data_IF_586122832159
#
_entry.id   IF_586122832159
#
_cell.length_a   1.000
_cell.length_b   1.000
_cell.length_c   1.000
_cell.angle_alpha   90.00
_cell.angle_beta   90.00
_cell.angle_gamma   90.00
#
_symmetry.space_group_name_H-M   'P 1'
#
loop_
_entity.id
_entity.type
_entity.pdbx_description
1 polymer ?
#
# COMPACT_ATOMS: atom_id res chain seq x y z
N UNK A 1 -15.08 -26.22 6.41
CA UNK A 1 -15.57 -24.57 7.43
C UNK A 1 -15.49 -23.39 5.75
N UNK A 2 -16.61 -22.58 5.87
CA UNK A 2 -16.64 -21.41 5.12
C UNK A 2 -15.57 -20.43 5.30
N UNK A 3 -15.66 -19.09 4.68
CA UNK A 3 -14.89 -17.98 4.94
C UNK A 3 -16.27 -17.06 5.90
N UNK A 4 -15.63 -16.47 7.15
CA UNK A 4 -16.79 -15.55 7.89
C UNK A 4 -18.08 -15.04 7.14
N UNK A 5 -19.26 -15.32 7.84
CA UNK A 5 -20.28 -14.41 6.64
C UNK A 5 -20.58 -12.87 6.62
N UNK A 6 -19.56 -12.47 7.69
CA UNK A 6 -19.14 -10.48 7.35
C UNK A 6 -17.74 -10.67 6.98
N UNK A 7 -17.13 -11.15 6.11
CA UNK A 7 -15.66 -11.42 5.31
C UNK A 7 -15.58 -10.39 4.68
N UNK A 8 -14.60 -9.50 4.45
CA UNK A 8 -14.80 -7.87 3.56
C UNK A 8 -14.00 -8.09 2.51
N UNK A 9 -15.37 -8.69 1.78
CA UNK A 9 -14.51 -8.45 0.22
C UNK A 9 -14.69 -7.32 -0.79
N UNK A 10 -14.03 -7.09 -1.21
CA UNK A 10 -14.15 -5.67 -2.06
C UNK A 10 -12.41 -5.19 -2.99
N UNK A 11 -12.44 -3.76 -2.61
CA UNK A 11 -11.30 -3.72 -4.13
C UNK A 11 -10.34 -2.42 -3.48
N UNK A 12 -9.09 -2.58 -3.98
CA UNK A 12 -8.20 -1.15 -3.27
C UNK A 12 -7.79 -0.37 -4.32
N UNK A 13 -7.41 0.91 -3.74
CA UNK A 13 -6.39 1.89 -4.78
C UNK A 13 -5.74 2.43 -4.03
N UNK A 14 -5.40 3.61 -4.43
CA UNK A 14 -4.22 4.74 -3.65
C UNK A 14 -4.85 6.06 -4.36
N UNK A 15 -5.17 7.30 -3.36
CA UNK A 15 -5.95 8.27 -3.99
C UNK A 15 -4.70 9.21 -5.32
N UNK A 16 -3.28 9.14 -5.00
CA UNK A 16 -2.32 9.59 -5.83
C UNK A 16 -2.46 9.10 -7.44
N UNK A 17 -2.89 7.52 -7.49
CA UNK A 17 -3.33 7.19 -8.42
C UNK A 17 -4.04 6.60 -9.59
N UNK A 18 -5.54 7.53 -8.83
CA UNK A 18 -6.42 7.74 -9.65
C UNK A 18 -7.80 8.52 -9.23
N UNK A 19 -7.20 9.89 -8.22
CA UNK A 19 -8.34 10.48 -8.32
C UNK A 19 -7.94 11.71 -8.75
N UNK A 20 -6.88 12.16 -9.12
CA UNK A 20 -6.62 13.27 -10.36
C UNK A 20 -6.98 14.67 -9.37
N UNK A 21 -7.67 15.67 -9.84
CA UNK A 21 -8.35 16.77 -9.29
C UNK A 21 -6.65 17.90 -8.72
N UNK A 22 -5.65 17.57 -9.51
CA UNK A 22 -4.87 18.34 -8.90
C UNK A 22 -4.11 19.67 -9.20
N UNK A 23 -5.24 19.88 -10.63
CA UNK A 23 -5.28 21.03 -11.78
C UNK A 23 -6.27 22.18 -11.26
N UNK A 24 -7.19 21.96 -10.90
CA UNK A 24 -8.78 22.34 -11.07
C UNK A 24 -9.23 22.54 -9.65
N UNK A 25 -8.38 21.95 -8.07
CA UNK A 25 -9.58 21.77 -6.75
C UNK A 25 -7.84 22.79 -5.94
N UNK A 26 -8.59 22.79 -4.86
CA UNK A 26 -7.60 23.26 -4.06
C UNK A 26 -6.65 22.62 -3.16
N UNK A 27 -6.83 21.22 -3.99
CA UNK A 27 -5.47 20.15 -3.68
C UNK A 27 -4.07 20.52 -3.61
N UNK A 28 -3.50 20.49 -2.71
CA UNK A 28 -1.76 20.78 -3.28
C UNK A 28 -0.93 19.64 -3.73
N UNK A 29 0.22 19.64 -3.58
CA UNK A 29 1.29 18.96 -4.63
C UNK A 29 1.70 18.35 -3.27
N UNK A 30 1.56 16.67 -4.04
CA UNK A 30 2.18 15.55 -3.21
C UNK A 30 3.56 15.20 -3.74
N UNK A 31 3.99 14.29 -3.21
CA UNK A 31 5.30 14.15 -3.67
C UNK A 31 4.82 12.84 -4.51
N UNK A 32 4.25 12.13 -4.87
CA UNK A 32 3.69 11.82 -6.01
C UNK A 32 3.19 12.61 -7.11
N UNK A 33 2.95 13.96 -7.42
CA UNK A 33 2.79 14.84 -7.97
C UNK A 33 3.68 15.66 -8.11
N UNK A 34 5.32 15.35 -8.44
CA UNK A 34 6.10 16.01 -8.79
C UNK A 34 7.45 14.94 -9.60
N UNK A 35 6.63 13.43 -9.75
CA UNK A 35 7.08 12.07 -10.34
C UNK A 35 6.65 12.36 -11.36
N UNK A 36 7.41 12.50 -12.40
CA UNK A 36 7.27 11.85 -13.91
C UNK A 36 6.69 10.94 -14.13
N UNK A 37 5.96 10.65 -15.14
CA UNK A 37 5.89 9.43 -16.12
C UNK A 37 7.02 8.62 -16.44
N UNK A 38 7.10 7.43 -16.60
CA UNK A 38 8.16 6.43 -16.92
C UNK A 38 7.62 5.22 -17.30
N UNK A 39 8.40 4.17 -17.69
CA UNK A 39 8.09 2.64 -17.88
C UNK A 39 9.50 1.76 -17.31
N UNK A 40 9.49 0.36 -17.78
CA UNK A 40 10.02 -0.25 -17.30
C UNK A 40 11.69 -0.32 -17.96
N UNK A 41 11.91 0.37 -18.78
CA UNK A 41 13.35 0.83 -19.28
C UNK A 41 13.74 2.18 -19.04
N UNK A 42 12.40 3.03 -18.39
CA UNK A 42 13.05 4.50 -18.47
C UNK A 42 12.24 4.65 -17.07
N UNK A 43 13.06 4.80 -15.95
CA UNK A 43 12.59 4.88 -14.21
C UNK A 43 11.39 6.49 -14.69
N UNK A 44 10.91 6.89 -13.52
CA UNK A 44 10.28 7.77 -13.15
C UNK A 44 11.24 8.83 -12.46
N UNK A 45 11.09 9.93 -12.31
CA UNK A 45 11.83 11.42 -12.13
C UNK A 45 11.52 11.86 -11.25
N UNK A 46 11.61 12.23 -10.23
CA UNK A 46 11.69 13.27 -8.73
C UNK A 46 11.78 14.26 -9.06
N UNK A 47 10.86 14.93 -9.54
CA UNK A 47 11.63 16.70 -9.85
C UNK A 47 11.58 17.71 -8.84
N UNK A 48 12.04 18.74 -8.67
CA UNK A 48 12.03 19.94 -7.85
C UNK A 48 10.56 20.86 -8.37
N UNK A 49 9.63 20.57 -8.10
CA UNK A 49 8.11 21.13 -8.54
C UNK A 49 7.85 20.48 -9.60
N UNK A 50 6.66 21.08 -10.20
CA UNK A 50 6.46 20.75 -11.55
C UNK A 50 6.70 21.34 -12.66
N UNK A 51 7.60 20.82 -13.72
CA UNK A 51 8.40 21.29 -14.98
C UNK A 51 7.74 21.61 -16.07
N UNK A 52 8.02 22.64 -16.54
CA UNK A 52 6.89 22.81 -17.98
C UNK A 52 7.83 21.76 -18.90
N UNK A 53 6.54 21.00 -19.70
CA UNK A 53 7.11 20.04 -20.79
C UNK A 53 7.40 18.45 -20.52
N UNK A 54 7.57 18.20 -19.11
CA UNK A 54 7.33 17.07 -18.21
C UNK A 54 5.86 16.44 -18.10
N UNK A 55 5.71 15.37 -18.14
CA UNK A 55 4.41 14.66 -18.08
C UNK A 55 3.92 13.73 -16.79
N UNK A 56 3.29 14.22 -15.95
CA UNK A 56 2.64 14.00 -14.78
C UNK A 56 1.46 12.66 -14.11
N UNK A 57 1.40 11.65 -14.52
CA UNK A 57 0.46 11.25 -14.87
C UNK A 57 -0.28 10.88 -14.00
N UNK A 58 -0.10 11.53 -12.58
CA UNK A 58 -1.37 11.35 -11.40
C UNK A 58 -1.44 12.25 -10.93
N UNK A 59 -1.68 13.92 -11.77
CA UNK A 59 -2.10 15.22 -11.86
C UNK A 59 -3.53 14.40 -12.19
N UNK A 60 -4.01 13.84 -12.73
CA UNK A 60 -5.43 13.28 -13.32
C UNK A 60 -5.84 12.12 -13.04
N UNK A 61 -4.74 11.16 -12.61
CA UNK A 61 -5.39 9.86 -12.08
C UNK A 61 -5.75 8.77 -13.41
N UNK A 62 -6.87 8.74 -12.95
CA UNK A 62 -8.39 8.02 -14.02
C UNK A 62 -9.41 9.19 -13.57
N UNK A 63 -9.10 10.60 -13.32
CA UNK A 63 -10.37 11.39 -13.20
C UNK A 63 -11.47 10.85 -11.89
N UNK A 64 -10.91 10.06 -11.16
CA UNK A 64 -12.05 9.64 -10.12
C UNK A 64 -12.78 11.17 -9.30
N UNK A 65 -12.12 11.70 -9.24
CA UNK A 65 -12.33 12.87 -8.29
C UNK A 65 -13.88 13.15 -8.97
N UNK A 66 -13.56 13.62 -10.33
CA UNK A 66 -15.10 13.63 -10.83
C UNK A 66 -16.21 13.14 -11.50
N UNK A 67 -14.84 11.53 -11.47
CA UNK A 67 -16.52 10.07 -11.61
C UNK A 67 -16.55 9.23 -10.35
N UNK A 68 -16.33 9.27 -8.98
CA UNK A 68 -16.85 9.10 -7.85
C UNK A 68 -18.21 7.87 -8.15
N UNK A 69 -18.84 8.62 -8.74
CA UNK A 69 -20.39 8.24 -8.22
C UNK A 69 -20.79 7.32 -9.28
N UNK A 70 -19.78 7.44 -10.30
CA UNK A 70 -19.99 6.12 -11.40
C UNK A 70 -19.11 4.81 -11.09
N UNK A 71 -17.82 5.05 -10.70
CA UNK A 71 -17.00 4.47 -10.52
C UNK A 71 -17.97 3.46 -8.98
N UNK A 72 -18.25 4.08 -8.29
CA UNK A 72 -18.95 3.29 -6.99
C UNK A 72 -19.84 2.92 -7.44
N UNK A 73 -20.99 3.00 -8.44
CA UNK A 73 -22.02 2.27 -8.78
C UNK A 73 -21.33 0.95 -9.19
N UNK A 74 -20.48 1.01 -10.43
CA UNK A 74 -19.56 -0.02 -10.43
C UNK A 74 -19.35 -0.97 -9.58
N UNK A 75 -18.52 -0.71 -8.18
CA UNK A 75 -18.18 -1.92 -6.95
C UNK A 75 -19.16 -2.24 -6.73
N UNK A 76 -20.58 -1.43 -6.58
CA UNK A 76 -21.32 -1.85 -5.86
C UNK A 76 -22.08 -2.86 -6.93
N UNK A 77 -22.28 -2.72 -8.17
CA UNK A 77 -23.04 -3.79 -8.80
C UNK A 77 -21.85 -5.36 -8.75
N UNK A 78 -20.47 -5.16 -8.53
CA UNK A 78 -19.37 -5.85 -8.56
C UNK A 78 -20.02 -6.41 -6.63
N UNK A 79 -21.06 -5.98 -6.53
CA UNK A 79 -20.81 -6.75 -5.23
C UNK A 79 -20.35 -6.62 -3.66
N UNK A 80 -19.13 -5.41 -3.70
CA UNK A 80 -18.09 -5.32 -2.95
C UNK A 80 -19.32 -4.91 -1.51
N UNK A 81 -18.26 -5.53 -0.34
CA UNK A 81 -18.45 -4.98 0.93
C UNK A 81 -17.75 -3.87 1.69
N UNK A 82 -17.00 -3.98 1.00
CA UNK A 82 -15.45 -3.27 1.42
C UNK A 82 -14.72 -2.20 -0.18
N UNK A 83 -14.45 -1.62 0.34
CA UNK A 83 -13.47 -0.22 -0.79
C UNK A 83 -12.69 0.13 -0.13
N UNK A 84 -11.23 0.04 -0.18
CA UNK A 84 -9.91 0.29 0.11
C UNK A 84 -9.46 1.69 -0.34
N UNK A 85 -9.44 2.53 -0.31
CA UNK A 85 -8.74 3.73 -0.42
C UNK A 85 -7.48 4.39 0.30
N UNK A 86 -7.09 5.70 0.22
CA UNK A 86 -6.30 6.27 0.86
C UNK A 86 -7.15 8.08 0.97
N UNK A 87 -7.01 8.42 1.74
CA UNK A 87 -7.14 10.15 1.97
C UNK A 87 -5.83 11.23 1.20
N UNK A 88 -6.02 11.55 0.43
CA UNK A 88 -4.75 12.75 0.16
C UNK A 88 -4.39 13.71 0.91
N UNK A 89 -3.46 13.48 2.09
CA UNK A 89 -3.13 14.64 2.82
C UNK A 89 -3.17 15.98 1.79
N UNK A 90 -2.93 16.17 0.86
CA UNK A 90 -2.81 17.55 0.25
C UNK A 90 -3.96 18.10 0.17
N UNK A 91 -5.20 17.35 0.32
CA UNK A 91 -6.60 18.04 -0.33
C UNK A 91 -7.05 18.47 1.41
N UNK A 92 -6.55 17.55 2.76
CA UNK A 92 -6.73 18.04 3.54
C UNK A 92 -6.15 19.56 3.97
N UNK A 93 -4.29 19.25 4.22
CA UNK A 93 -3.74 20.20 4.44
C UNK A 93 -2.74 20.21 3.40
N UNK A 94 -2.74 21.21 1.99
CA UNK A 94 -2.69 21.67 1.19
C UNK A 94 -1.14 21.46 1.32
N UNK A 95 -0.44 22.22 1.68
CA UNK A 95 1.45 22.53 2.41
C UNK A 95 1.87 21.43 3.30
N UNK A 96 0.59 20.78 4.42
CA UNK A 96 0.57 19.99 5.41
C UNK A 96 1.03 20.11 6.79
N UNK A 97 1.72 21.85 7.18
CA UNK A 97 2.29 22.59 8.06
C UNK A 97 1.02 23.71 8.29
N UNK A 98 -0.37 23.92 7.88
CA UNK A 98 -1.16 24.81 7.97
C UNK A 98 -2.33 24.68 9.28
N UNK A 99 -2.53 25.84 9.98
CA UNK A 99 -3.42 25.52 11.01
C UNK A 99 -4.78 24.90 11.04
N UNK A 100 -4.98 25.28 10.11
CA UNK A 100 -6.67 24.77 9.82
C UNK A 100 -6.98 24.20 8.96
N UNK A 101 -7.69 22.87 8.40
CA UNK A 101 -8.20 21.78 6.98
C UNK A 101 -8.60 22.91 5.83
N UNK A 102 -7.89 22.15 4.92
CA UNK A 102 -9.04 22.48 3.95
C UNK A 102 -10.58 21.91 4.00
N UNK A 103 -11.45 22.68 4.06
CA UNK A 103 -13.26 22.46 3.70
C UNK A 103 -13.79 21.69 2.19
N UNK A 104 -13.05 21.87 1.30
CA UNK A 104 -13.33 21.63 0.26
C UNK A 104 -12.98 20.13 0.12
N UNK A 105 -11.45 19.48 0.35
CA UNK A 105 -10.78 18.21 0.92
C UNK A 105 -11.92 17.39 1.51
N UNK A 106 -11.87 18.03 2.86
CA UNK A 106 -13.32 17.48 3.55
C UNK A 106 -14.10 16.74 3.17
N UNK A 107 -15.01 17.92 2.63
CA UNK A 107 -16.21 17.71 2.07
C UNK A 107 -16.35 16.57 0.98
N UNK A 108 -14.87 16.46 -0.24
CA UNK A 108 -15.18 15.88 -1.04
C UNK A 108 -15.10 14.28 -0.47
N UNK A 109 -14.19 13.79 0.87
CA UNK A 109 -14.50 12.43 1.50
C UNK A 109 -15.62 12.07 2.08
N UNK A 110 -16.48 13.42 2.34
CA UNK A 110 -17.81 13.30 2.95
C UNK A 110 -18.77 12.53 1.94
N UNK A 111 -18.51 13.70 0.43
CA UNK A 111 -19.35 12.78 -0.73
C UNK A 111 -19.08 11.27 -0.99
N UNK A 112 -17.67 11.05 -1.14
CA UNK A 112 -17.25 9.57 -1.55
C UNK A 112 -17.79 8.68 -0.21
N UNK A 113 -17.64 8.57 0.84
CA UNK A 113 -17.96 8.47 2.17
C UNK A 113 -19.28 8.00 1.71
N UNK A 114 -20.30 9.14 2.02
CA UNK A 114 -21.63 8.93 2.04
C UNK A 114 -22.30 8.39 0.55
N UNK A 115 -21.49 8.28 -0.54
CA UNK A 115 -21.99 7.33 -2.07
C UNK A 115 -21.42 6.15 -1.41
N UNK A 116 -20.35 5.48 -0.93
CA UNK A 116 -19.81 4.16 -0.62
C UNK A 116 -21.38 3.54 0.63
N UNK A 117 -21.50 4.36 1.38
CA UNK A 117 -22.30 3.64 2.37
C UNK A 117 -23.40 3.38 1.69
N UNK A 118 -23.99 4.98 0.94
CA UNK A 118 -25.36 4.48 0.23
C UNK A 118 -25.57 2.99 -0.40
N UNK A 119 -24.72 2.14 -0.65
CA UNK A 119 -24.79 0.59 -1.15
C UNK A 119 -24.23 -0.20 -0.19
N UNK A 120 -23.86 -0.02 0.66
CA UNK A 120 -23.80 -0.50 1.89
C UNK A 120 -22.07 -1.29 1.62
N UNK A 121 -21.08 -0.62 1.16
CA UNK A 121 -20.25 -0.41 1.09
C UNK A 121 -18.98 0.25 1.82
N UNK A 122 -18.62 -0.84 3.26
CA UNK A 122 -17.66 -0.19 4.45
C UNK A 122 -16.46 0.90 3.69
N UNK A 123 -16.08 1.97 3.87
CA UNK A 123 -14.84 2.14 3.54
C UNK A 123 -13.81 1.64 4.38
N UNK A 124 -13.00 1.42 3.69
CA UNK A 124 -10.99 1.24 4.80
C UNK A 124 -10.41 1.67 4.12
N UNK A 125 -10.01 2.99 5.43
CA UNK A 125 -9.06 4.15 4.79
C UNK A 125 -7.54 4.11 5.31
N UNK A 126 -6.33 4.47 4.21
CA UNK A 126 -4.85 4.12 4.94
C UNK A 126 -5.06 5.60 4.90
N UNK A 127 -4.14 6.25 5.94
CA UNK A 127 -4.30 8.27 6.03
C UNK A 127 -3.32 8.35 5.55
N UNK A 128 -1.75 7.75 4.88
CA UNK A 128 -0.83 7.94 4.29
C UNK A 128 -0.35 7.03 3.29
N UNK A 129 -0.78 7.39 1.77
CA UNK A 129 0.15 6.06 0.76
C UNK A 129 0.49 6.71 -0.42
N UNK A 130 1.88 6.92 0.14
CA UNK A 130 2.65 7.23 -0.70
C UNK A 130 2.92 8.93 -1.31
N UNK A 131 1.88 9.76 -0.33
CA UNK A 131 1.49 11.22 -0.54
C UNK A 131 1.58 12.26 0.22
N UNK A 132 2.78 11.88 1.31
CA UNK A 132 2.81 13.17 1.90
C UNK A 132 2.57 14.33 1.04
N UNK A 133 2.80 15.83 1.68
CA UNK A 133 2.83 16.93 1.23
C UNK A 133 4.23 17.37 0.64
N UNK A 134 4.39 17.66 -0.49
CA UNK A 134 5.60 18.14 -1.19
C UNK A 134 6.55 19.37 -0.45
N UNK A 135 5.38 19.90 -0.14
CA UNK A 135 6.08 21.50 0.96
C UNK A 135 7.08 20.52 2.36
N UNK A 136 6.48 19.54 3.36
CA UNK A 136 6.79 19.00 3.94
C UNK A 136 7.98 18.49 3.60
N UNK A 137 8.20 17.99 2.77
CA UNK A 137 9.44 17.05 1.89
C UNK A 137 10.40 18.38 1.75
N UNK A 138 10.48 19.07 1.09
CA UNK A 138 10.65 20.21 0.43
C UNK A 138 11.90 20.58 1.61
N UNK A 139 11.03 21.47 2.39
CA UNK A 139 10.65 22.86 3.33
C UNK A 139 11.66 22.38 4.85
N UNK A 140 10.82 20.19 5.53
CA UNK A 140 11.09 19.97 6.57
C UNK A 140 12.23 18.65 6.64
N UNK A 141 12.19 18.12 5.10
CA UNK A 141 12.96 16.94 4.76
C UNK A 141 12.14 15.82 5.11
N UNK A 142 10.68 16.16 5.44
CA UNK A 142 9.93 14.86 5.33
C UNK A 142 9.96 14.34 6.82
N UNK A 143 9.88 13.00 6.33
CA UNK A 143 10.33 12.62 8.25
C UNK A 143 11.62 12.40 8.65
N UNK A 144 12.56 13.03 8.02
CA UNK A 144 13.97 13.05 8.53
C UNK A 144 13.40 14.53 9.96
N UNK A 145 12.60 15.31 9.99
CA UNK A 145 12.36 16.03 10.65
C UNK A 145 10.96 15.89 11.76
N UNK A 146 11.72 15.63 13.11
CA UNK A 146 10.84 14.94 14.21
C UNK A 146 8.95 16.33 13.81
N UNK A 147 9.05 17.29 13.75
CA UNK A 147 8.01 18.26 14.11
C UNK A 147 7.02 17.31 12.51
N UNK A 148 7.33 16.38 11.69
CA UNK A 148 6.29 15.73 10.38
C UNK A 148 5.37 15.05 11.77
N UNK A 149 6.26 14.38 13.17
CA UNK A 149 5.17 13.63 13.75
C UNK A 149 3.95 14.20 14.05
N UNK A 150 3.65 15.41 14.29
CA UNK A 150 3.01 16.03 14.57
C UNK A 150 2.09 16.70 13.88
N UNK A 151 2.27 17.45 12.46
CA UNK A 151 1.77 17.57 11.42
C UNK A 151 0.85 16.37 11.18
N UNK A 152 1.74 15.28 11.05
CA UNK A 152 0.43 13.66 10.24
C UNK A 152 -0.23 13.25 11.11
N UNK A 153 0.32 13.48 12.88
CA UNK A 153 -1.14 13.61 13.82
C UNK A 153 -2.18 14.34 13.79
N UNK A 154 -1.84 15.66 13.60
CA UNK A 154 -3.15 16.94 12.90
C UNK A 154 -3.44 16.41 12.22
N UNK A 155 -3.11 15.80 11.16
CA UNK A 155 -4.11 15.66 9.72
C UNK A 155 -4.94 13.73 9.93
N UNK A 156 -4.51 13.41 10.86
CA UNK A 156 -5.21 11.79 11.24
C UNK A 156 -6.01 12.53 12.65
N UNK A 157 -5.71 13.16 13.07
CA UNK A 157 -6.98 13.77 13.78
C UNK A 157 -8.26 14.60 13.39
N UNK A 158 -7.93 15.44 12.94
CA UNK A 158 -9.10 15.34 11.73
C UNK A 158 -10.09 15.20 11.14
N UNK A 159 -9.14 13.89 10.01
CA UNK A 159 -9.95 12.83 9.43
C UNK A 159 -10.91 11.74 10.64
N UNK A 160 -10.11 11.30 11.41
CA UNK A 160 -11.04 10.58 12.29
C UNK A 160 -12.21 11.38 13.53
N UNK A 161 -12.13 12.86 13.60
CA UNK A 161 -12.70 13.37 14.21
C UNK A 161 -14.14 14.12 12.76
N UNK A 162 -13.74 13.82 11.74
CA UNK A 162 -14.62 13.99 10.79
C UNK A 162 -15.81 13.48 10.32
N UNK A 163 -14.95 12.09 9.91
CA UNK A 163 -15.35 10.92 9.61
C UNK A 163 -15.97 9.90 10.76
N UNK A 164 -16.02 9.69 12.10
CA UNK A 164 -16.45 9.12 13.11
C UNK A 164 -17.37 8.47 12.91
N UNK A 165 -18.18 8.62 12.25
CA UNK A 165 -19.72 8.15 11.88
C UNK A 165 -19.83 7.31 11.01
N UNK A 166 -18.48 7.18 9.65
CA UNK A 166 -19.04 6.95 8.74
C UNK A 166 -17.71 6.14 8.41
N UNK A 167 -16.31 5.71 9.32
CA UNK A 167 -15.21 4.83 8.62
C UNK A 167 -14.90 4.10 9.79
N UNK A 168 -15.01 2.86 9.79
CA UNK A 168 -14.65 2.28 10.71
C UNK A 168 -13.21 1.91 10.89
N UNK A 169 -12.40 1.33 9.52
CA UNK A 169 -11.41 0.62 9.55
C UNK A 169 -10.48 1.60 8.85
N UNK A 170 -9.18 1.66 9.39
CA UNK A 170 -8.24 2.60 9.60
C UNK A 170 -6.86 2.12 9.52
N UNK A 171 -5.61 2.59 8.66
CA UNK A 171 -4.56 1.96 8.47
C UNK A 171 -3.34 3.13 8.26
N UNK A 172 -2.18 3.79 9.18
CA UNK A 172 -1.98 4.78 9.59
C UNK A 172 -0.83 4.44 8.05
N UNK A 173 -0.25 3.97 7.46
CA UNK A 173 1.54 4.46 6.57
C UNK A 173 0.45 2.91 5.68
N UNK A 174 0.58 3.14 4.14
CA UNK A 174 0.98 2.27 3.40
C UNK A 174 2.11 1.64 3.25
N UNK A 175 2.43 0.42 3.31
CA UNK A 175 3.73 -0.29 2.88
C UNK A 175 4.91 0.44 3.38
N UNK A 176 4.58 0.72 5.08
CA UNK A 176 5.88 1.21 5.46
C UNK A 176 7.11 0.47 5.62
N UNK A 177 6.82 -0.91 5.00
CA UNK A 177 8.55 -1.10 5.59
C UNK A 177 9.15 -1.31 4.25
N UNK A 178 8.70 -0.55 3.15
CA UNK A 178 8.95 -0.27 1.66
C UNK A 178 10.32 0.28 1.56
N UNK A 179 10.46 1.55 2.61
CA UNK A 179 11.62 2.19 2.47
C UNK A 179 13.23 1.79 3.25
N UNK A 180 12.57 0.26 3.47
CA UNK A 180 14.12 -0.73 3.25
C UNK A 180 14.85 -0.91 2.44
N UNK A 181 14.49 -0.02 1.55
CA UNK A 181 14.82 -0.47 -0.22
C UNK A 181 15.22 1.09 -0.30
N UNK A 182 16.08 1.49 0.82
CA UNK A 182 17.26 2.73 1.30
C UNK A 182 17.91 3.33 -0.21
N UNK A 183 18.47 2.27 -0.77
CA UNK A 183 19.73 2.25 -1.82
C UNK A 183 18.62 2.64 -3.22
N UNK A 184 17.57 2.57 -3.06
CA UNK A 184 16.63 3.47 -4.42
C UNK A 184 15.20 4.98 -3.29
N UNK A 185 16.82 5.45 -4.67
CA UNK A 185 15.35 6.84 -3.99
C UNK A 185 14.04 6.93 -4.06
N UNK A 186 13.45 6.16 -4.93
CA UNK A 186 11.64 6.40 -4.62
C UNK A 186 10.82 6.04 -3.21
N UNK A 187 11.48 5.12 -3.04
CA UNK A 187 11.10 4.64 -1.58
C UNK A 187 11.61 5.14 -0.42
N UNK A 188 12.03 5.98 -0.11
CA UNK A 188 12.05 7.09 0.78
C UNK A 188 11.63 8.36 0.67
N UNK A 189 11.72 8.61 -0.54
CA UNK A 189 10.85 9.72 -1.50
C UNK A 189 9.32 9.60 -1.29
N UNK A 190 9.24 8.28 -1.58
CA UNK A 190 7.65 7.91 -1.82
C UNK A 190 6.34 7.95 0.31
N UNK A 191 8.06 7.00 0.68
CA UNK A 191 7.12 6.51 2.31
C UNK A 191 7.83 8.08 3.38
N UNK A 192 8.82 8.72 3.35
CA UNK A 192 9.59 9.38 3.90
C UNK A 192 9.34 10.77 3.71
N UNK A 193 9.57 11.03 2.26
CA UNK A 193 9.69 12.95 1.93
C UNK A 193 10.98 12.95 1.87
N UNK A 194 11.82 11.98 2.14
CA UNK A 194 13.04 12.27 1.94
C UNK A 194 14.23 11.36 1.33
N UNK A 195 15.29 12.32 0.65
CA UNK A 195 16.28 11.19 -0.47
C UNK A 195 17.64 10.60 0.31
N UNK A 196 17.45 9.27 0.89
CA UNK A 196 18.19 9.01 1.91
C UNK A 196 19.63 8.80 2.05
N UNK A 197 19.89 8.96 0.05
CA UNK A 197 21.40 8.99 -0.71
C UNK A 197 22.14 10.24 -0.22
N UNK A 198 21.10 11.65 0.67
CA UNK A 198 21.83 12.62 0.96
C UNK A 198 22.21 13.01 2.21
N UNK A 199 22.45 11.91 2.95
CA UNK A 199 22.76 11.50 4.20
C UNK A 199 24.11 10.68 4.20
N UNK A 200 24.97 10.89 5.37
CA UNK A 200 26.44 10.16 5.44
C UNK A 200 26.35 8.63 5.80
N UNK A 201 25.06 8.45 6.32
CA UNK A 201 24.73 7.33 6.27
C UNK A 201 23.19 6.75 6.16
N UNK A 202 22.72 6.03 4.60
CA UNK A 202 21.34 6.07 4.21
C UNK A 202 21.32 5.37 5.45
N UNK A 203 20.99 4.31 5.59
CA UNK A 203 20.79 3.40 6.46
C UNK A 203 20.03 3.73 7.76
N UNK A 204 21.49 4.32 8.24
CA UNK A 204 20.71 5.29 9.67
C UNK A 204 19.70 6.29 9.33
N UNK A 205 19.55 6.79 8.08
CA UNK A 205 18.23 8.38 7.97
C UNK A 205 17.39 7.34 7.76
N UNK A 206 17.12 6.20 6.89
CA UNK A 206 15.87 5.36 6.83
C UNK A 206 15.41 5.03 8.27
N UNK A 207 16.14 4.62 9.00
CA UNK A 207 15.62 3.89 9.90
C UNK A 207 15.29 5.18 11.52
N UNK A 208 16.27 6.49 11.15
CA UNK A 208 15.56 7.59 11.51
C UNK A 208 14.30 7.87 11.33
N UNK A 209 14.00 8.13 10.02
CA UNK A 209 12.64 8.39 8.96
C UNK A 209 11.74 7.23 9.93
N UNK A 210 11.42 5.82 9.55
CA UNK A 210 11.18 5.05 9.90
C UNK A 210 10.92 5.07 11.91
N UNK A 211 11.61 5.43 12.55
CA UNK A 211 10.89 5.63 14.05
C UNK A 211 10.39 6.67 13.77
N UNK A 212 10.17 7.95 13.39
CA UNK A 212 9.30 9.16 13.72
C UNK A 212 8.12 8.62 13.18
N UNK A 213 8.11 7.65 11.73
CA UNK A 213 6.27 7.25 11.03
C UNK A 213 6.21 6.43 12.17
N UNK A 214 6.57 5.47 12.61
CA UNK A 214 6.33 4.88 13.89
C UNK A 214 5.64 5.02 14.95
N UNK A 215 6.43 6.61 15.74
CA UNK A 215 6.03 6.91 16.54
C UNK A 215 4.62 7.77 16.21
N UNK A 216 4.69 8.54 15.06
CA UNK A 216 3.70 9.24 14.63
C UNK A 216 2.74 7.77 14.38
N UNK A 217 2.70 6.96 13.95
CA UNK A 217 1.62 5.66 13.46
C UNK A 217 0.70 5.51 15.03
N UNK A 218 1.64 5.52 16.09
CA UNK A 218 1.21 5.36 17.42
C UNK A 218 0.72 6.25 18.45
N UNK A 219 0.82 7.23 18.15
CA UNK A 219 0.03 9.10 18.68
C UNK A 219 -1.07 8.64 17.84
N UNK A 220 -1.06 8.78 16.50
CA UNK A 220 -2.56 8.58 15.48
C UNK A 220 -3.70 6.80 16.09
N UNK A 221 -3.13 6.41 16.06
CA UNK A 221 -4.03 4.88 16.55
C UNK A 221 -4.46 5.20 18.34
N UNK A 222 -3.45 5.48 19.06
CA UNK A 222 -4.05 6.50 20.56
C UNK A 222 -4.98 7.40 20.29
N UNK A 223 -4.78 8.13 19.46
CA UNK A 223 -5.62 9.78 19.24
C UNK A 223 -7.24 8.83 18.61
N UNK A 224 -7.35 8.11 17.55
CA UNK A 224 -8.42 7.26 16.66
C UNK A 224 -9.50 6.54 17.88
N UNK A 225 -8.41 5.74 19.09
CA UNK A 225 -9.32 5.09 20.09
C UNK A 225 -10.01 5.83 21.06
N UNK A 226 -9.70 7.32 21.02
CA UNK A 226 -9.75 7.79 22.56
C UNK A 226 -11.15 8.87 21.51
N UNK A 227 -11.57 9.28 19.85
CA UNK A 227 -11.84 9.83 19.17
C UNK A 227 -13.20 8.81 19.28
N UNK A 228 -13.09 7.58 19.22
CA UNK A 228 -14.07 6.76 18.76
C UNK A 228 -13.29 5.22 19.61
N UNK A 229 -13.76 4.73 20.15
CA UNK A 229 -13.06 2.82 20.43
C UNK A 229 -13.75 2.22 20.31
N UNK A 230 -14.35 2.53 19.22
CA UNK A 230 -14.81 1.03 17.93
C UNK A 230 -14.00 0.96 16.30
N UNK A 231 -12.96 2.14 16.76
CA UNK A 231 -12.43 2.23 15.39
C UNK A 231 -11.33 0.73 15.57
N UNK A 232 -10.87 0.39 14.39
CA UNK A 232 -10.42 -0.58 14.18
C UNK A 232 -9.38 0.31 13.51
N UNK A 233 -8.01 0.15 14.33
CA UNK A 233 -6.80 0.82 13.64
C UNK A 233 -5.57 -0.26 13.23
N UNK A 234 -5.48 -0.28 11.82
CA UNK A 234 -4.08 -1.24 11.95
C UNK A 234 -3.31 -0.74 10.96
N UNK A 235 -1.71 -1.42 10.75
CA UNK A 235 -0.60 -0.79 10.19
C UNK A 235 -1.31 -1.32 8.90
N UNK A 236 -0.36 -1.41 7.58
CA UNK A 236 -0.03 -1.93 6.09
C UNK A 236 1.71 -2.07 6.03
N UNK A 237 1.85 -3.59 5.58
CA UNK A 237 3.16 -3.30 5.39
C UNK A 237 3.19 -4.33 3.82
N UNK A 238 4.12 -4.38 3.67
CA UNK A 238 4.63 -5.15 2.30
C UNK A 238 5.05 -6.40 2.66
N UNK A 239 4.49 -7.51 1.94
CA UNK A 239 4.69 -8.87 2.75
C UNK A 239 5.27 -9.05 1.09
N UNK A 240 6.44 -9.87 1.31
CA UNK A 240 7.45 -10.59 0.37
C UNK A 240 8.31 -11.17 1.32
N UNK A 241 7.46 -12.86 1.25
CA UNK A 241 7.99 -14.13 2.20
C UNK A 241 9.52 -13.97 1.29
N UNK A 242 11.28 -14.16 1.65
CA UNK A 242 11.90 -14.62 1.11
C UNK A 242 12.41 -15.93 1.83
N UNK A 243 12.65 -17.10 0.37
CA UNK A 243 12.95 -18.06 0.70
C UNK A 243 14.07 -18.34 0.61
N UNK A 244 14.86 -19.68 1.47
CA UNK A 244 15.97 -19.80 1.08
C UNK A 244 16.39 -20.68 -0.05
N UNK A 245 17.24 -20.66 -1.13
CA UNK A 245 17.19 -21.03 -2.32
C UNK A 245 17.52 -22.85 -1.89
N UNK A 246 18.20 -23.47 -0.65
CA UNK A 246 18.48 -24.57 -0.64
C UNK A 246 18.22 -24.45 0.60
N UNK A 247 18.24 -25.98 1.25
CA UNK A 247 18.43 -26.48 2.49
C UNK A 247 20.04 -26.07 3.44
N UNK A 248 21.03 -25.16 2.63
CA UNK A 248 22.42 -24.80 3.13
C UNK A 248 21.47 -24.03 4.22
N UNK A 249 22.44 -23.88 5.28
CA UNK A 249 22.30 -23.56 6.42
C UNK A 249 22.39 -22.05 6.13
N UNK A 250 23.41 -21.56 5.99
CA UNK A 250 23.83 -20.20 5.16
C UNK A 250 22.07 -20.08 4.41
N UNK A 251 21.78 -20.25 3.35
CA UNK A 251 20.70 -19.56 3.06
C UNK A 251 19.52 -19.60 4.25
N UNK A 252 19.01 -20.53 4.93
CA UNK A 252 18.41 -20.58 5.75
C UNK A 252 18.64 -19.18 6.77
N UNK A 253 19.38 -18.94 7.47
CA UNK A 253 19.88 -17.77 8.10
C UNK A 253 19.95 -16.66 7.69
N UNK A 254 20.71 -16.37 6.33
CA UNK A 254 20.27 -15.02 5.26
C UNK A 254 19.06 -14.94 5.09
N UNK A 255 18.11 -15.92 4.99
CA UNK A 255 16.40 -15.93 4.73
C UNK A 255 16.25 -15.68 5.96
N UNK A 256 16.10 -15.67 7.00
CA UNK A 256 15.55 -15.38 7.97
C UNK A 256 15.96 -13.79 8.44
N UNK A 257 17.44 -13.00 8.12
CA UNK A 257 17.76 -11.97 8.49
C UNK A 257 17.79 -10.95 7.24
N UNK A 258 16.96 -11.19 6.34
CA UNK A 258 16.61 -10.43 5.69
C UNK A 258 15.04 -10.63 5.78
N UNK A 259 14.15 -11.50 6.24
CA UNK A 259 12.73 -11.69 7.04
C UNK A 259 12.51 -10.56 8.11
N UNK A 260 13.99 -10.33 9.29
CA UNK A 260 14.19 -9.28 10.09
C UNK A 260 13.70 -8.08 9.77
N UNK A 261 14.15 -7.39 8.71
CA UNK A 261 14.35 -6.52 7.70
C UNK A 261 12.36 -6.35 7.31
N UNK A 262 11.89 -7.04 7.00
CA UNK A 262 10.48 -7.10 6.46
C UNK A 262 9.77 -6.82 8.06
N UNK A 263 10.03 -7.66 8.89
CA UNK A 263 8.77 -7.60 10.24
C UNK A 263 9.50 -6.35 10.99
N UNK A 264 10.01 -5.81 10.86
CA UNK A 264 10.79 -4.84 11.79
C UNK A 264 10.09 -3.59 12.12
N UNK A 265 8.70 -2.83 11.19
CA UNK A 265 8.11 -2.02 11.26
C UNK A 265 6.97 -2.66 11.97
N UNK A 266 6.15 -4.28 11.25
CA UNK A 266 5.08 -4.62 12.15
C UNK A 266 5.38 -5.01 13.57
N UNK A 267 6.35 -5.83 13.66
CA UNK A 267 7.09 -6.12 14.87
C UNK A 267 6.45 -5.17 16.03
N UNK A 268 7.33 -3.92 15.52
CA UNK A 268 7.24 -2.10 16.76
C UNK A 268 6.10 -1.93 16.76
N UNK A 269 5.09 -2.15 15.46
CA UNK A 269 3.68 -1.70 15.45
C UNK A 269 2.87 -2.85 16.03
N UNK A 270 3.14 -3.71 16.50
CA UNK A 270 2.00 -5.27 16.97
C UNK A 270 2.42 -5.10 18.22
N UNK A 271 3.64 -4.66 18.53
CA UNK A 271 4.11 -5.17 19.98
C UNK A 271 4.36 -3.75 21.38
N UNK A 272 4.41 -2.39 20.39
CA UNK A 272 4.79 -1.73 20.92
C UNK A 272 6.69 -1.33 21.63
N UNK A 273 7.24 -2.12 21.24
CA UNK A 273 8.97 -2.02 21.31
C UNK A 273 9.24 -1.94 20.33
N UNK A 274 10.50 -1.98 19.94
CA UNK A 274 12.13 -2.51 19.32
C UNK A 274 12.03 -3.81 19.38
N UNK A 275 11.99 -4.62 18.69
CA UNK A 275 12.48 -5.89 18.73
C UNK A 275 14.15 -6.28 18.96
N UNK A 276 14.97 -6.81 19.52
CA UNK A 276 16.31 -7.02 20.05
C UNK A 276 16.64 -7.49 19.08
N UNK A 277 16.58 -8.10 18.04
CA UNK A 277 17.24 -8.10 16.78
C UNK A 277 17.76 -6.55 16.40
N UNK A 278 16.75 -5.76 16.13
CA UNK A 278 16.91 -4.59 15.98
C UNK A 278 17.82 -3.79 16.62
N UNK A 279 17.42 -3.67 18.17
CA UNK A 279 18.26 -2.87 19.32
C UNK A 279 19.90 -3.73 18.60
N UNK A 280 20.28 -4.85 18.61
CA UNK A 280 21.35 -5.04 18.64
C UNK A 280 22.17 -4.96 17.09
N UNK A 281 21.30 -5.12 15.97
CA UNK A 281 21.77 -4.09 14.38
C UNK A 281 22.09 -2.63 14.76
N UNK A 282 21.35 -2.06 15.71
CA UNK A 282 21.72 -0.66 15.54
C UNK A 282 23.19 -0.32 16.42
N UNK A 283 23.31 -1.15 17.45
CA UNK A 283 24.72 -1.15 18.57
C UNK A 283 25.67 -1.54 17.46
N UNK A 284 25.71 -2.98 16.98
CA UNK A 284 26.59 -3.38 16.14
C UNK A 284 27.01 -2.27 14.71
N UNK A 285 26.09 -1.62 14.31
CA UNK A 285 26.08 -0.91 13.10
C UNK A 285 26.72 0.75 13.76
N UNK A 286 26.63 1.29 14.93
CA UNK A 286 26.92 2.44 15.80
C UNK A 286 25.92 3.75 15.30
N UNK A 287 24.63 3.30 14.96
CA UNK A 287 23.92 4.07 14.76
C UNK A 287 22.81 4.73 15.90
N UNK A 288 22.88 6.35 16.04
CA UNK A 288 22.36 6.86 16.89
C UNK A 288 21.29 7.36 16.56
N UNK A 289 20.14 6.40 16.83
CA UNK A 289 18.72 6.83 16.17
C UNK A 289 18.34 8.03 17.69
N UNK A 290 17.70 9.38 17.10
CA UNK A 290 16.97 10.12 18.37
C UNK A 290 15.54 9.23 18.70
N UNK A 291 16.10 8.57 19.41
CA UNK A 291 15.03 8.12 20.12
C UNK A 291 14.50 8.31 21.59
N UNK A 292 13.76 9.18 22.61
CA UNK A 292 13.26 9.52 23.32
C UNK A 292 12.27 8.36 24.42
N UNK A 293 12.50 8.87 25.88
CA UNK A 293 11.24 7.62 26.79
C UNK A 293 10.33 8.43 26.12
N UNK A 294 9.69 9.36 26.12
CA UNK A 294 8.16 9.61 25.18
C UNK A 294 7.87 8.79 24.10
N UNK A 295 8.53 8.60 23.33
CA UNK A 295 8.81 7.92 21.92
C UNK A 295 8.44 6.57 22.41
N UNK A 296 8.91 5.93 22.92
CA UNK A 296 8.94 4.61 23.96
C UNK A 296 7.39 4.40 24.49
N UNK A 297 7.04 5.53 25.14
CA UNK A 297 5.90 5.36 26.03
C UNK A 297 5.00 5.61 24.61
N UNK A 298 4.74 6.35 23.83
CA UNK A 298 4.08 6.54 22.64
C UNK A 298 3.48 5.55 22.14
N UNK A 299 4.65 4.51 21.02
CA UNK A 299 4.74 3.27 20.88
C UNK A 299 4.24 2.24 21.51
N UNK A 300 3.99 2.13 23.10
CA UNK A 300 3.50 1.22 23.66
C UNK A 300 2.36 1.49 24.18
N UNK A 301 1.46 2.45 23.93
CA UNK A 301 -0.04 3.04 24.03
C UNK A 301 -0.70 3.10 23.07
N UNK A 302 0.27 2.93 21.22
CA UNK A 302 -0.98 2.74 20.11
C UNK A 302 -0.51 1.56 19.42
N UNK A 303 -0.44 0.42 19.90
CA UNK A 303 -0.13 -0.69 19.16
C UNK A 303 -1.31 -0.81 18.05
N UNK A 304 -1.43 -1.35 17.14
CA UNK A 304 -2.84 -1.47 15.88
C UNK A 304 -3.38 -2.99 16.56
N UNK A 305 -4.69 -2.49 16.28
CA UNK A 305 -5.73 -3.53 16.61
C UNK A 305 -4.95 -5.21 15.21
N UNK A 306 -5.28 -5.12 13.82
CA UNK A 306 -4.86 -5.75 13.03
C UNK A 306 -3.71 -5.62 12.43
N UNK A 307 -3.47 -6.33 11.07
CA UNK A 307 -2.23 -6.48 9.98
C UNK A 307 -2.91 -6.28 8.80
N UNK A 308 -3.04 -4.90 8.13
CA UNK A 308 -2.93 -5.08 6.57
C UNK A 308 -2.06 -5.24 6.00
N UNK A 309 -1.98 -6.08 4.94
CA UNK A 309 -0.73 -6.32 3.77
C UNK A 309 -0.80 -6.43 2.94
N UNK A 310 0.03 -5.90 1.90
CA UNK A 310 -0.07 -6.54 0.24
C UNK A 310 0.81 -7.89 -0.26
N UNK A 311 0.36 -8.35 -0.76
CA UNK A 311 0.96 -9.62 -1.35
C UNK A 311 0.91 -9.81 -2.85
N UNK A 312 2.03 -9.53 -3.45
CA UNK A 312 2.34 -9.33 -4.72
C UNK A 312 3.27 -10.81 -5.20
N UNK A 313 3.86 -11.51 -4.55
CA UNK A 313 4.80 -12.25 -4.80
C UNK A 313 6.03 -12.71 -3.91
N UNK A 314 6.69 -13.32 -3.43
CA UNK A 314 8.00 -13.93 -3.26
C UNK A 314 9.03 -13.73 -3.66
N UNK A 315 10.44 -13.48 -2.88
CA UNK A 315 11.90 -13.67 -3.17
C UNK A 315 12.34 -14.67 -2.62
N UNK A 316 13.42 -15.24 -3.84
CA UNK A 316 14.08 -16.02 -3.29
C UNK A 316 15.80 -16.22 -2.88
N UNK A 317 16.39 -16.40 -1.90
CA UNK A 317 17.80 -15.99 -1.37
C UNK A 317 18.87 -16.97 -1.49
N UNK A 318 19.99 -16.80 -2.34
CA UNK A 318 21.29 -17.92 -2.41
C UNK A 318 22.28 -16.98 -1.43
N UNK A 319 23.09 -17.61 -0.64
CA UNK A 319 24.25 -16.85 0.12
C UNK A 319 25.56 -16.76 -0.42
N UNK A 320 25.27 -17.55 -1.87
CA UNK A 320 26.50 -16.88 -2.69
C UNK A 320 26.71 -16.37 -3.71
N UNK A 321 25.00 -16.05 -3.91
CA UNK A 321 24.88 -15.36 -5.53
C UNK A 321 24.97 -13.44 -4.59
N UNK A 322 25.77 -12.78 -6.28
CA UNK A 322 25.99 -11.20 -5.55
C UNK A 322 25.61 -10.83 -6.68
N UNK A 323 24.20 -9.91 -6.83
CA UNK A 323 23.99 -8.87 -7.92
C UNK A 323 23.70 -7.70 -8.03
N UNK A 324 23.65 -6.48 -8.93
CA UNK A 324 23.21 -5.26 -8.40
C UNK A 324 21.64 -5.43 -8.09
N UNK A 325 21.66 -4.44 -7.62
CA UNK A 325 20.17 -4.24 -7.21
C UNK A 325 19.52 -2.57 -6.72
N UNK A 326 20.96 -1.75 -7.54
CA UNK A 326 19.89 -0.11 -7.48
C UNK A 326 19.80 0.25 -7.87
N UNK A 327 18.81 -0.60 -9.29
CA UNK A 327 17.59 -0.25 -9.78
C UNK A 327 16.34 -0.93 -9.68
N UNK A 328 16.34 -2.10 -8.94
CA UNK A 328 15.39 -2.78 -8.64
C UNK A 328 14.11 -2.17 -7.99
N UNK A 329 12.76 -2.53 -8.26
CA UNK A 329 11.65 -1.99 -7.40
C UNK A 329 11.15 -2.83 -6.91
N UNK A 330 11.24 -4.02 -7.09
CA UNK A 330 10.81 -5.36 -6.45
C UNK A 330 10.98 -6.05 -4.99
N UNK A 331 11.80 -5.04 -4.64
CA UNK A 331 12.69 -5.40 -3.02
C UNK A 331 13.54 -6.82 -3.21
N UNK A 332 14.05 -6.76 -4.71
CA UNK A 332 14.86 -7.78 -4.53
C UNK A 332 16.44 -7.20 -3.53
N UNK A 333 17.08 -8.14 -3.26
CA UNK A 333 18.76 -8.09 -2.12
C UNK A 333 19.39 -8.72 -3.28
N UNK A 334 20.63 -8.32 -3.30
CA UNK A 334 21.95 -8.67 -3.64
C UNK A 334 22.37 -9.88 -4.03
N UNK A 335 21.83 -10.77 -3.01
CA UNK A 335 21.47 -12.05 -2.82
C UNK A 335 20.29 -12.95 -3.16
N UNK A 336 19.41 -11.76 -3.96
CA UNK A 336 17.86 -12.81 -4.79
C UNK A 336 18.42 -13.09 -5.81
N UNK A 337 17.74 -14.59 -6.35
CA UNK A 337 17.66 -15.46 -7.31
C UNK A 337 16.76 -15.67 -7.96
N UNK A 338 16.61 -16.11 -9.30
CA UNK A 338 15.26 -17.04 -9.47
C UNK A 338 14.71 -18.00 -8.64
N UNK A 339 13.21 -18.36 -8.12
CA UNK A 339 13.14 -19.58 -8.03
C UNK A 339 12.83 -20.53 -9.24
N UNK A 340 13.47 -21.51 -9.07
CA UNK A 340 13.38 -22.66 -10.26
C UNK A 340 11.82 -23.41 -10.26
N UNK A 341 10.64 -23.11 -9.17
CA UNK A 341 10.25 -24.15 -8.98
C UNK A 341 8.64 -22.64 -9.63
N UNK A 342 8.76 -21.55 -9.37
CA UNK A 342 7.78 -20.22 -10.02
C UNK A 342 7.97 -20.02 -10.92
N UNK A 343 6.86 -19.73 -11.76
CA UNK A 343 6.64 -18.53 -12.60
C UNK A 343 6.57 -17.42 -12.56
N UNK A 344 7.19 -16.42 -13.55
CA UNK A 344 7.18 -15.15 -13.52
C UNK A 344 6.07 -14.36 -14.73
N UNK A 345 5.69 -13.12 -13.90
CA UNK A 345 4.87 -12.20 -14.79
C UNK A 345 5.28 -11.39 -15.96
N UNK A 346 5.14 -10.63 -16.70
CA UNK A 346 5.94 -9.86 -17.92
C UNK A 346 6.87 -8.52 -17.21
N UNK A 347 6.42 -8.61 -15.85
CA UNK A 347 7.27 -7.39 -14.92
C UNK A 347 8.26 -7.82 -14.11
N UNK A 348 8.58 -9.71 -14.42
CA UNK A 348 9.65 -10.42 -13.31
C UNK A 348 8.59 -10.78 -11.76
N UNK A 349 7.76 -10.63 -11.61
CA UNK A 349 6.77 -10.98 -10.20
C UNK A 349 6.78 -12.60 -10.67
N UNK A 350 7.34 -13.02 -8.72
CA UNK A 350 6.61 -14.28 -9.15
C UNK A 350 5.43 -14.28 -8.80
N UNK A 351 4.71 -15.41 -9.73
CA UNK A 351 3.46 -16.12 -9.68
C UNK A 351 3.18 -17.17 -8.47
N UNK A 352 3.01 -16.79 -7.38
CA UNK A 352 2.86 -17.55 -6.16
C UNK A 352 1.98 -17.70 -5.12
N UNK A 353 1.02 -18.42 -5.59
CA UNK A 353 0.04 -18.46 -4.66
C UNK A 353 -0.21 -18.99 -3.12
N UNK A 354 1.43 -20.24 -2.77
CA UNK A 354 1.46 -21.14 -2.01
C UNK A 354 1.86 -19.86 -0.97
N UNK A 355 2.93 -19.26 -1.60
CA UNK A 355 3.41 -18.44 -1.04
C UNK A 355 2.43 -17.47 0.03
N UNK A 356 1.27 -16.89 -0.56
CA UNK A 356 0.17 -15.87 0.01
C UNK A 356 0.06 -17.04 1.63
N UNK A 357 -0.50 -18.29 1.26
CA UNK A 357 -1.07 -18.84 2.61
C UNK A 357 0.53 -19.29 3.28
N UNK A 358 1.12 -19.63 2.60
CA UNK A 358 2.51 -19.38 4.08
C UNK A 358 2.70 -17.86 4.60
N UNK A 359 2.68 -17.00 3.62
CA UNK A 359 2.38 -15.56 4.51
C UNK A 359 1.24 -15.40 5.60
N UNK A 360 0.64 -15.61 5.08
CA UNK A 360 -1.14 -15.81 6.55
C UNK A 360 -0.25 -16.57 7.67
N UNK A 361 0.44 -17.60 7.14
CA UNK A 361 0.34 -18.76 8.68
C UNK A 361 1.95 -17.60 9.36
N UNK A 362 2.78 -17.32 8.72
CA UNK A 362 4.24 -16.71 9.58
C UNK A 362 3.80 -15.54 9.88
N UNK A 363 2.91 -14.56 9.52
CA UNK A 363 2.01 -13.27 10.13
C UNK A 363 1.34 -13.57 11.67
N UNK A 364 0.05 -14.75 10.82
CA UNK A 364 -0.72 -14.89 12.43
C UNK A 364 0.04 -15.66 13.60
N UNK A 365 0.83 -16.63 13.24
CA UNK A 365 1.69 -17.19 14.15
C UNK A 365 2.21 -16.65 15.18
N UNK A 366 2.68 -15.44 14.40
CA UNK A 366 4.17 -14.31 14.78
C UNK A 366 3.22 -13.11 16.04
N UNK A 367 2.06 -12.85 15.02
CA UNK A 367 1.46 -11.69 16.43
C UNK A 367 -0.24 -12.17 16.81
N UNK A 368 -0.63 -12.87 16.15
CA UNK A 368 -1.86 -13.83 16.70
C UNK A 368 -2.49 -12.43 16.85
N UNK A 369 -2.64 -11.60 15.92
CA UNK A 369 -3.57 -10.76 15.25
C UNK A 369 -4.48 -11.02 14.07
N UNK A 370 -5.69 -10.09 13.91
CA UNK A 370 -6.46 -10.56 12.64
C UNK A 370 -5.71 -9.89 11.59
N UNK A 371 -6.19 -10.33 10.63
CA UNK A 371 -5.07 -10.02 9.48
C UNK A 371 -5.97 -9.94 8.00
N UNK A 372 -5.87 -8.63 7.25
CA UNK A 372 -6.46 -8.36 6.07
C UNK A 372 -5.53 -8.10 4.90
N UNK A 373 -5.68 -8.85 3.99
CA UNK A 373 -5.19 -8.45 2.34
C UNK A 373 -6.05 -8.02 1.74
N UNK A 374 -5.19 -6.30 1.98
CA UNK A 374 -5.50 -4.99 1.81
C UNK A 374 -5.00 -4.83 0.31
N UNK A 375 -3.88 -5.57 -0.15
CA UNK A 375 -3.47 -5.83 -1.74
C UNK A 375 -3.13 -7.08 -2.17
N UNK A 376 -3.57 -7.45 -3.17
CA UNK A 376 -3.24 -8.25 -4.10
C UNK A 376 -3.28 -8.25 -5.59
N UNK A 377 -2.89 -8.82 -6.78
CA UNK A 377 -3.44 -8.26 -8.05
C UNK A 377 -2.26 -8.78 -8.88
N UNK A 378 -2.85 -8.77 -10.16
CA UNK A 378 -2.12 -9.45 -11.18
C UNK A 378 -2.19 -8.19 -12.29
N UNK A 379 -0.73 -7.19 -12.68
CA UNK A 379 -0.59 -6.70 -13.54
C UNK A 379 -0.08 -7.13 -14.88
N UNK A 380 -0.82 -6.68 -15.99
CA UNK A 380 -0.70 -6.99 -17.36
C UNK A 380 -1.10 -6.04 -18.25
N UNK A 381 -0.31 -6.62 -19.70
CA UNK A 381 -1.29 -5.76 -20.79
C UNK A 381 -2.42 -6.21 -21.37
N UNK A 382 -3.52 -5.50 -20.83
CA UNK A 382 -4.58 -5.39 -21.37
C UNK A 382 -4.88 -5.41 -22.77
N UNK A 383 -5.30 -5.93 -23.54
CA UNK A 383 -6.23 -6.00 -25.09
C UNK A 383 -7.29 -5.22 -25.17
N UNK A 384 -7.99 -4.28 -25.44
CA UNK A 384 -9.56 -4.23 -25.61
C UNK A 384 -9.72 -4.20 -27.15
N UNK A 385 -10.30 -5.38 -27.73
CA UNK A 385 -11.23 -6.00 -28.86
C UNK A 385 -11.63 -4.65 -29.82
N UNK A 386 -12.10 -4.78 -31.08
CA UNK A 386 -12.86 -4.02 -31.54
C UNK A 386 -14.06 -4.10 -31.39
N UNK A 387 -15.11 -5.09 -30.67
CA UNK A 387 -16.17 -5.09 -30.09
C UNK A 387 -16.06 -4.53 -28.52
N UNK A 388 -15.04 -3.93 -28.26
CA UNK A 388 -15.15 -3.21 -27.28
C UNK A 388 -14.55 -4.30 -25.83
N UNK A 389 -15.03 -5.53 -25.52
CA UNK A 389 -14.35 -6.62 -25.09
C UNK A 389 -13.11 -6.27 -24.41
N UNK A 390 -12.60 -6.97 -23.22
CA UNK A 390 -11.69 -6.89 -22.72
C UNK A 390 -11.14 -8.51 -22.28
N UNK A 391 -10.58 -9.51 -22.87
CA UNK A 391 -10.29 -10.97 -22.56
C UNK A 391 -9.15 -11.15 -21.46
N UNK A 392 -9.71 -11.07 -20.06
CA UNK A 392 -8.31 -11.09 -19.24
C UNK A 392 -8.45 -12.42 -18.15
N UNK A 393 -8.52 -13.72 -18.75
CA UNK A 393 -8.23 -14.60 -18.11
C UNK A 393 -7.29 -14.77 -17.43
N UNK A 394 -6.03 -14.50 -17.76
CA UNK A 394 -4.71 -14.45 -16.56
C UNK A 394 -4.89 -13.72 -15.41
N UNK A 395 -6.09 -13.13 -15.09
CA UNK A 395 -6.35 -12.23 -13.84
C UNK A 395 -6.71 -13.22 -13.22
N UNK A 396 -8.03 -14.14 -13.60
CA UNK A 396 -8.83 -14.45 -13.23
C UNK A 396 -8.46 -15.67 -12.88
N UNK A 397 -6.84 -16.68 -13.32
CA UNK A 397 -6.80 -17.97 -12.63
C UNK A 397 -5.66 -17.02 -11.77
N UNK A 398 -4.82 -15.98 -11.94
CA UNK A 398 -3.84 -15.74 -11.25
C UNK A 398 -4.53 -15.71 -9.71
N UNK A 399 -6.16 -14.74 -9.71
CA UNK A 399 -6.89 -14.50 -8.55
C UNK A 399 -7.67 -15.81 -7.88
N UNK A 400 -8.43 -16.52 -8.50
CA UNK A 400 -8.42 -17.90 -8.13
C UNK A 400 -7.53 -18.65 -7.52
N UNK A 401 -6.22 -18.72 -8.03
CA UNK A 401 -5.25 -19.61 -7.43
C UNK A 401 -4.87 -18.86 -5.99
N UNK A 402 -4.58 -17.81 -6.18
CA UNK A 402 -4.71 -17.26 -4.53
C UNK A 402 -5.76 -16.95 -3.75
N UNK A 403 -6.79 -16.95 -3.87
CA UNK A 403 -8.47 -17.13 -2.93
C UNK A 403 -7.80 -18.46 -2.32
N UNK A 404 -7.97 -19.39 -3.33
CA UNK A 404 -7.85 -21.15 -3.37
C UNK A 404 -6.94 -21.06 -1.96
N UNK A 405 -5.48 -20.41 -1.69
CA UNK A 405 -4.45 -20.90 -0.87
C UNK A 405 -4.98 -19.94 0.55
N UNK A 406 -5.73 -18.67 0.03
CA UNK A 406 -6.42 -17.75 1.38
C UNK A 406 -7.62 -18.40 1.86
N UNK A 407 -8.56 -19.14 1.54
CA UNK A 407 -9.31 -20.13 1.95
C UNK A 407 -8.43 -21.32 2.92
N UNK A 408 -8.04 -21.93 1.93
CA UNK A 408 -6.75 -23.02 3.14
C UNK A 408 -6.28 -22.28 4.30
N UNK A 409 -6.21 -21.28 4.13
CA UNK A 409 -5.28 -20.50 5.37
C UNK A 409 -6.26 -20.17 6.49
N UNK A 410 -7.34 -20.10 6.42
CA UNK A 410 -8.49 -19.45 6.77
C UNK A 410 -8.98 -21.30 7.66
N UNK A 411 -9.37 -21.76 6.22
CA UNK A 411 -10.42 -23.46 6.81
C UNK A 411 -9.15 -24.58 7.25
N UNK A 412 -8.18 -24.57 6.96
CA UNK A 412 -7.22 -25.75 7.41
C UNK A 412 -5.98 -25.20 8.59
N UNK A 413 -5.65 -24.13 8.51
CA UNK A 413 -4.74 -23.38 9.28
C UNK A 413 -4.96 -22.38 10.42
N UNK A 414 -6.05 -22.29 10.16
CA UNK A 414 -7.07 -21.74 11.48
C UNK A 414 -6.87 -20.09 11.29
N UNK A 415 -6.11 -19.51 10.38
CA UNK A 415 -5.78 -17.97 10.22
C UNK A 415 -7.03 -17.02 10.53
N UNK A 416 -7.02 -16.28 11.34
CA UNK A 416 -8.28 -15.25 11.64
C UNK A 416 -8.15 -14.07 10.22
N UNK A 417 -8.79 -14.19 9.32
CA UNK A 417 -8.61 -13.35 8.27
C UNK A 417 -10.18 -12.56 8.03
N UNK A 418 -9.78 -11.04 7.83
CA UNK A 418 -11.01 -10.15 8.00
C UNK A 418 -11.33 -10.36 6.68
N UNK A 419 -10.95 -9.94 5.46
CA UNK A 419 -11.00 -9.34 4.17
C UNK A 419 -9.88 -9.85 3.60
N UNK A 420 -10.68 -9.39 1.93
CA UNK A 420 -9.79 -9.07 0.84
C UNK A 420 -10.05 -8.62 -0.19
N UNK A 421 -9.08 -7.29 -0.94
CA UNK A 421 -9.32 -6.27 -1.36
C UNK A 421 -8.39 -6.52 -2.59
N UNK A 422 -8.10 -7.28 -3.79
CA UNK A 422 -7.56 -6.76 -4.73
C UNK A 422 -7.39 -5.67 -5.19
N UNK A 423 -6.12 -5.52 -5.45
CA UNK A 423 -5.02 -4.50 -5.53
C UNK A 423 -5.75 -3.38 -7.35
N UNK A 424 -6.28 -2.47 -7.26
CA UNK A 424 -6.56 -1.85 -8.66
C UNK A 424 -7.77 -2.42 -9.14
N UNK A 425 -8.74 -2.72 -8.21
CA UNK A 425 -10.03 -2.96 -8.73
C UNK A 425 -10.52 -2.38 -10.02
N UNK A 426 -10.26 -0.98 -10.27
CA UNK A 426 -10.30 -0.12 -11.55
C UNK A 426 -8.88 0.26 -12.68
N UNK A 427 -8.63 0.03 -13.15
CA UNK A 427 -7.25 0.64 -14.02
C UNK A 427 -6.96 2.58 -13.31
N UNK A 428 -5.60 1.81 -13.00
CA UNK A 428 -5.35 3.47 -12.09
C UNK A 428 -4.02 3.41 -12.73
N UNK A 429 -2.90 4.50 -12.95
CA UNK A 429 -1.65 5.00 -12.78
C UNK A 429 -0.61 4.04 -11.86
N UNK A 430 -0.25 3.27 -12.65
CA UNK A 430 0.86 2.13 -11.97
C UNK A 430 1.66 3.21 -11.11
N UNK A 431 2.24 2.53 -9.46
CA UNK A 431 3.06 3.51 -8.54
C UNK A 431 4.50 3.36 -9.20
N UNK A 432 4.73 2.14 -9.53
CA UNK A 432 6.84 2.45 -9.87
C UNK A 432 7.01 2.46 -11.36
N UNK A 433 6.20 2.64 -12.10
CA UNK A 433 6.65 2.49 -13.71
C UNK A 433 5.50 4.03 -13.71
N UNK A 434 4.36 4.91 -13.01
CA UNK A 434 3.79 5.64 -13.82
C UNK A 434 3.12 5.60 -15.34
N UNK A 435 2.99 4.06 -15.67
CA UNK A 435 2.42 4.08 -16.91
C UNK A 435 0.90 3.51 -16.57
N UNK A 436 -0.15 3.60 -17.16
CA UNK A 436 -1.55 3.08 -17.42
C UNK A 436 -1.36 2.01 -18.55
N UNK A 437 -0.55 1.24 -19.09
CA UNK A 437 -0.65 0.08 -19.62
C UNK A 437 -0.39 -0.96 -18.60
N UNK A 438 0.48 -0.99 -17.54
CA UNK A 438 0.30 -2.10 -16.55
C UNK A 438 -1.25 -2.47 -15.69
N UNK A 439 -1.76 -2.60 -16.14
CA UNK A 439 -3.26 -2.61 -15.76
C UNK A 439 -4.23 -4.13 -14.97
N UNK A 440 -4.34 -3.49 -13.63
CA UNK A 440 -5.24 -4.21 -13.08
C UNK A 440 -6.32 -4.72 -12.54
N UNK A 441 -7.27 -3.33 -12.84
CA UNK A 441 -8.78 -3.36 -12.96
C UNK A 441 -9.29 -4.33 -13.50
N UNK A 442 -10.51 -4.63 -12.62
CA UNK A 442 -11.81 -5.69 -13.49
C UNK A 442 -12.35 -4.61 -14.28
N UNK A 443 -12.01 -3.24 -14.56
CA UNK A 443 -13.08 -2.60 -15.35
C UNK A 443 -11.68 -1.39 -15.80
N UNK A 444 -11.88 -1.90 -17.15
CA UNK A 444 -11.18 -0.74 -18.04
C UNK A 444 -11.29 0.46 -17.81
N UNK A 445 -10.37 1.46 -18.16
CA UNK A 445 -10.15 3.09 -18.07
C UNK A 445 -9.44 3.50 -19.60
N UNK A 446 -9.88 3.94 -20.44
CA UNK A 446 -9.65 4.13 -21.47
C UNK A 446 -8.40 5.45 -21.54
N UNK A 447 -7.68 5.05 -21.08
CA UNK A 447 -5.99 6.24 -20.76
C UNK A 447 -5.07 5.61 -21.13
N UNK A 448 -4.17 6.48 -22.01
CA UNK A 448 -2.85 5.66 -22.43
C UNK A 448 -1.52 6.20 -21.79
N UNK A 449 -0.64 5.88 -21.71
CA UNK A 449 0.75 6.22 -20.88
C UNK A 449 0.64 7.66 -21.34
N UNK A 450 0.49 8.01 -22.80
CA UNK A 450 0.75 9.50 -22.93
C UNK A 450 -0.49 10.53 -22.15
N UNK A 451 -1.62 10.03 -21.42
CA UNK A 451 -2.78 10.87 -21.06
C UNK A 451 -3.71 10.70 -21.90
N UNK A 452 -3.66 10.53 -23.27
CA UNK A 452 -4.83 10.04 -24.58
C UNK A 452 -5.66 9.38 -23.65
N UNK A 453 -7.13 8.89 -24.76
CA UNK A 453 -7.74 8.56 -24.00
C UNK A 453 -9.51 9.46 -23.40
N UNK A 454 -10.59 8.73 -23.58
CA UNK A 454 -11.66 9.52 -23.09
C UNK A 454 -11.96 9.26 -21.90
N UNK A 455 -10.76 8.16 -20.63
CA UNK A 455 -11.69 8.15 -19.48
C UNK A 455 -12.95 7.10 -19.30
N UNK A 456 -13.67 6.52 -20.44
CA UNK A 456 -14.88 5.96 -20.24
C UNK A 456 -14.29 4.65 -19.97
N UNK A 457 -15.60 4.18 -19.11
CA UNK A 457 -15.23 2.45 -17.89
C UNK A 457 -16.43 1.65 -19.01
N UNK A 458 -15.67 0.52 -18.91
CA UNK A 458 -15.70 -1.01 -19.43
C UNK A 458 -15.47 -1.70 -18.42
N UNK A 459 -16.87 -2.90 -18.29
CA UNK A 459 -16.28 -3.75 -17.74
C UNK A 459 -14.86 -4.98 -18.64
N UNK A 460 -14.45 -5.43 -17.85
CA UNK A 460 -13.41 -6.50 -18.43
C UNK A 460 -13.79 -7.97 -18.00
N UNK A 461 -13.45 -9.40 -18.68
CA UNK A 461 -14.05 -10.38 -18.02
C UNK A 461 -14.00 -11.04 -16.45
N UNK A 462 -13.07 -10.49 -16.16
CA UNK A 462 -12.86 -10.79 -14.60
C UNK A 462 -13.86 -10.57 -13.49
N UNK A 463 -14.86 -8.97 -14.49
CA UNK A 463 -15.63 -8.25 -13.64
C UNK A 463 -16.90 -9.40 -13.27
N UNK A 464 -17.30 -9.71 -14.17
CA UNK A 464 -18.42 -10.47 -14.02
C UNK A 464 -18.20 -11.81 -13.19
N UNK A 465 -17.03 -12.52 -13.16
CA UNK A 465 -16.34 -13.20 -12.51
C UNK A 465 -16.09 -12.65 -10.98
N UNK A 466 -15.47 -11.86 -10.76
CA UNK A 466 -15.15 -11.92 -9.46
C UNK A 466 -16.36 -11.02 -8.71
N UNK A 467 -17.42 -10.65 -9.39
CA UNK A 467 -18.93 -10.19 -8.50
C UNK A 467 -19.95 -12.06 -8.53
N UNK A 468 -19.30 -13.23 -9.04
CA UNK A 468 -19.46 -14.26 -8.41
C UNK A 468 -19.35 -14.54 -7.25
N UNK A 469 -17.79 -14.69 -7.62
CA UNK A 469 -17.17 -14.86 -6.23
C UNK A 469 -17.93 -14.06 -4.61
N UNK A 470 -17.60 -12.84 -5.21
CA UNK A 470 -18.18 -11.91 -3.90
C UNK A 470 -19.39 -12.21 -3.48
N UNK A 471 -20.69 -12.97 -4.42
CA UNK A 471 -21.93 -13.24 -3.93
C UNK A 471 -22.03 -14.65 -3.65
N UNK A 472 -20.49 -14.80 -4.03
CA UNK A 472 -20.85 -16.98 -3.26
C UNK A 472 -20.02 -16.67 -1.88
N UNK A 473 -19.91 -15.68 -1.46
CA UNK A 473 -18.72 -15.30 -0.46
C UNK A 473 -17.72 -16.77 -0.49
N UNK A 474 -16.81 -17.03 -1.62
CA UNK A 474 -15.51 -17.32 -2.26
C UNK A 474 -15.94 -18.71 -2.22
N UNK A 475 -17.00 -19.06 -2.45
CA UNK A 475 -17.67 -20.75 -2.66
C UNK A 475 -17.58 -20.82 -4.43
N UNK A 476 -18.25 -20.16 -5.14
CA UNK A 476 -17.95 -20.14 -6.44
C UNK A 476 -16.34 -19.31 -7.18
N UNK A 477 -15.94 -19.95 -7.53
CA UNK A 477 -14.62 -20.12 -8.19
C UNK A 477 -14.10 -19.65 -9.41
N UNK A 478 -15.30 -20.19 -9.85
CA UNK A 478 -15.44 -20.56 -11.87
C UNK A 478 -15.00 -22.24 -11.94
#
# INVERSE_FOLDING_TARGET
MSLPKDFLWGGALAAHQFEGGVLDTTKGLSVADVMTGGNVSTPRVITDGVKEGLYYPNHIGIDFYHHYKEDIKLFAEMGFKCFRTSIAWTRIFPLGDEEQPDEEGLQFYDDVFDELLKYGIEPVITLSHFEMPYHLAKEYGGFMNRKTIDFFVKFAEVCFKRYKDKVKYWMTFNEINNQMNYKNDIFGWTNSGAHFGNYDNPEEAMYQCGHYELVASAKAVKIGHEINPNFLIGNMIAMVPIYPFSCRPADMVLSTEMMHQRWFFCDVQCRGHYPRYALKMFENKGFKLDITEEDKEALAAGTVDYIGFSYYMTNTVDSTAHIDVSKSLDGSSEHSVANPYIKVSDWGWAIDPEGLRYALNQMYERYEKPLFIVENGFGAIDKKEEDGSCHDPYRVDYLRAHIEQMKKAVEIDGVDLMGYTPWGCIDCVSFTTGEMKKRYGFIYVDRNNDGSGTLERSKKDSFEWYKKVVASNGEDLG
#
